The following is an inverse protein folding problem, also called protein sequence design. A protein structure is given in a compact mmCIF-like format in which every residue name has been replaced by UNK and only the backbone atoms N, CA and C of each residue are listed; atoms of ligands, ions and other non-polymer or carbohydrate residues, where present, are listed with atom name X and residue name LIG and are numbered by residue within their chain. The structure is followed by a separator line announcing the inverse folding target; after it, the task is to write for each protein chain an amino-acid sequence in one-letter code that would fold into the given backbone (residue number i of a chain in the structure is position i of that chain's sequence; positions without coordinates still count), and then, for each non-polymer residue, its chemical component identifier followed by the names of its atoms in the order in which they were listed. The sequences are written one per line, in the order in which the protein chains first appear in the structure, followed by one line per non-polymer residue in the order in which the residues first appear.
data_IF_913312031063
#
_entry.id   IF_913312031063
#
_cell.length_a   1.000
_cell.length_b   1.000
_cell.length_c   1.000
_cell.angle_alpha   90.00
_cell.angle_beta   90.00
_cell.angle_gamma   90.00
#
_symmetry.space_group_name_H-M   'P 1'
#
loop_
_entity.id
_entity.type
_entity.pdbx_description
1 polymer ?
#
# COMPACT_ATOMS: atom_id res chain seq x y z
N UNK A 1 55.59 1.95 -48.16
CA UNK A 1 56.18 2.98 -47.11
C UNK A 1 55.52 4.43 -47.30
N UNK A 2 55.23 5.19 -46.14
CA UNK A 2 53.59 5.27 -45.31
C UNK A 2 52.94 6.45 -45.39
N UNK A 3 51.85 6.06 -44.88
CA UNK A 3 50.97 6.98 -43.70
C UNK A 3 50.98 8.57 -44.26
N UNK A 4 49.19 9.03 -44.04
CA UNK A 4 48.62 9.14 -43.18
C UNK A 4 47.32 9.35 -43.44
N UNK A 5 45.76 8.54 -43.47
CA UNK A 5 44.79 9.30 -43.66
C UNK A 5 44.14 9.48 -41.92
N UNK A 6 43.69 10.71 -41.75
CA UNK A 6 43.50 11.72 -40.78
C UNK A 6 42.14 10.62 -40.39
N UNK A 7 42.14 9.74 -39.74
CA UNK A 7 40.24 9.47 -39.07
C UNK A 7 40.24 9.24 -37.93
N UNK A 8 38.97 10.30 -37.34
CA UNK A 8 38.42 9.74 -36.37
C UNK A 8 38.61 9.56 -35.41
N UNK A 9 39.20 10.68 -34.24
CA UNK A 9 39.72 10.78 -32.97
C UNK A 9 38.00 11.18 -32.16
N UNK A 10 36.74 11.40 -32.70
CA UNK A 10 35.64 11.40 -32.00
C UNK A 10 34.62 10.42 -31.73
N UNK A 11 34.87 9.22 -32.05
CA UNK A 11 34.36 7.86 -31.67
C UNK A 11 34.15 7.40 -30.41
N UNK A 12 34.97 8.01 -29.61
CA UNK A 12 35.65 6.55 -28.17
C UNK A 12 34.76 7.58 -26.84
N UNK A 13 34.16 9.09 -26.91
CA UNK A 13 33.42 9.43 -25.64
C UNK A 13 32.15 8.90 -25.78
N UNK A 14 31.50 8.26 -26.49
CA UNK A 14 30.05 8.14 -26.81
C UNK A 14 29.79 6.90 -26.10
N UNK A 15 30.90 5.76 -25.77
CA UNK A 15 30.96 4.52 -24.96
C UNK A 15 30.98 4.31 -23.51
N UNK A 16 30.81 5.92 -23.05
CA UNK A 16 31.16 5.82 -21.49
C UNK A 16 29.81 6.46 -20.87
N UNK A 17 28.86 6.72 -21.63
CA UNK A 17 28.17 7.58 -21.34
C UNK A 17 26.60 6.37 -20.89
N UNK A 18 27.06 5.06 -21.71
CA UNK A 18 25.97 4.21 -21.78
C UNK A 18 25.89 2.77 -20.68
N UNK A 19 26.39 3.29 -19.50
CA UNK A 19 26.20 2.53 -18.57
C UNK A 19 25.81 2.64 -17.05
N UNK A 20 25.85 3.47 -16.15
CA UNK A 20 25.03 4.03 -15.24
C UNK A 20 23.49 4.72 -15.03
N UNK A 21 22.57 3.99 -16.15
CA UNK A 21 21.37 4.44 -16.01
C UNK A 21 20.68 2.89 -15.67
N UNK A 22 21.13 2.22 -14.62
CA UNK A 22 20.23 1.47 -14.01
C UNK A 22 19.12 2.24 -13.58
N UNK A 23 17.71 1.26 -13.85
CA UNK A 23 16.40 2.01 -14.05
C UNK A 23 15.79 2.92 -13.22
N UNK A 24 15.71 4.20 -13.26
CA UNK A 24 14.53 5.13 -13.14
C UNK A 24 12.95 4.39 -13.55
N UNK A 25 12.94 3.08 -13.08
CA UNK A 25 10.87 2.52 -13.73
C UNK A 25 9.98 3.94 -13.43
N UNK A 26 9.73 4.03 -14.45
CA UNK A 26 8.75 5.04 -14.70
C UNK A 26 7.86 5.51 -13.40
N UNK A 27 8.53 6.59 -12.97
CA UNK A 27 7.96 7.18 -11.52
C UNK A 27 6.23 7.46 -11.60
N UNK A 28 5.50 7.07 -12.28
CA UNK A 28 4.04 7.54 -12.87
C UNK A 28 3.13 6.38 -13.24
N UNK A 29 3.16 5.27 -12.64
CA UNK A 29 2.40 4.06 -11.73
C UNK A 29 1.26 5.09 -10.62
N UNK A 30 0.35 5.46 -11.79
CA UNK A 30 -0.34 6.17 -11.39
C UNK A 30 -1.55 5.59 -9.91
N UNK A 31 -0.68 5.30 -8.61
CA UNK A 31 -1.41 4.90 -7.77
C UNK A 31 -2.75 5.54 -7.72
N UNK A 32 -3.54 4.63 -7.24
CA UNK A 32 -4.42 4.99 -6.29
C UNK A 32 -4.00 6.04 -5.01
N UNK A 33 -3.70 5.36 -4.13
CA UNK A 33 -2.93 6.16 -3.11
C UNK A 33 -1.46 5.59 -2.62
N UNK A 34 -0.94 6.49 -1.36
CA UNK A 34 0.37 6.38 -1.03
C UNK A 34 -0.17 6.45 0.45
N UNK A 35 0.14 5.43 1.16
CA UNK A 35 -0.24 5.02 2.69
C UNK A 35 0.63 4.26 3.60
N UNK A 36 0.54 4.74 4.65
CA UNK A 36 1.23 3.54 5.75
C UNK A 36 -0.09 2.30 6.53
N UNK A 37 0.12 1.34 6.76
CA UNK A 37 -1.00 0.73 7.38
C UNK A 37 -0.84 1.24 9.10
N UNK A 38 -1.79 1.08 9.84
CA UNK A 38 -1.67 1.66 11.08
C UNK A 38 -1.67 3.30 10.90
N UNK A 39 -1.75 3.40 12.22
CA UNK A 39 -1.63 4.73 13.08
C UNK A 39 -0.74 5.56 14.09
N UNK A 40 0.76 4.86 13.72
CA UNK A 40 2.11 4.95 14.39
C UNK A 40 2.91 4.24 13.51
N UNK A 41 4.72 4.61 13.28
CA UNK A 41 5.48 4.40 12.45
C UNK A 41 5.63 2.76 12.90
N UNK A 42 5.81 2.91 14.41
CA UNK A 42 5.94 1.03 14.96
C UNK A 42 4.85 0.15 14.20
N UNK A 43 3.83 0.56 14.05
CA UNK A 43 2.56 -0.55 13.63
C UNK A 43 2.71 -0.50 12.47
N UNK A 44 3.37 0.44 11.82
CA UNK A 44 3.14 0.58 10.04
C UNK A 44 4.33 -0.15 9.51
N UNK A 45 5.48 -0.66 10.46
CA UNK A 45 6.88 -1.51 9.78
C UNK A 45 6.05 -2.71 10.53
N UNK A 46 5.21 -2.97 11.67
CA UNK A 46 4.96 -4.24 12.27
C UNK A 46 3.57 -4.78 11.14
N UNK A 47 2.74 -4.07 10.39
CA UNK A 47 1.86 -4.26 9.23
C UNK A 47 2.41 -4.71 8.17
N UNK A 48 3.77 -3.77 7.94
CA UNK A 48 4.15 -4.02 6.50
C UNK A 48 4.62 -5.02 6.37
N UNK A 49 5.56 -5.85 7.21
CA UNK A 49 5.97 -7.06 7.92
C UNK A 49 4.83 -8.11 7.60
N UNK A 50 3.75 -8.33 8.03
CA UNK A 50 2.75 -9.12 8.00
C UNK A 50 2.33 -9.08 6.42
N UNK A 51 2.28 -7.86 5.58
CA UNK A 51 1.86 -8.02 4.06
C UNK A 51 2.64 -8.65 3.18
N UNK A 52 4.21 -7.91 3.37
CA UNK A 52 5.81 -8.85 2.91
C UNK A 52 5.42 -10.49 3.18
N UNK A 53 4.99 -10.45 4.53
CA UNK A 53 4.74 -12.26 4.45
C UNK A 53 4.06 -13.08 3.89
N UNK A 54 2.88 -12.13 3.38
CA UNK A 54 1.67 -12.53 2.63
C UNK A 54 0.55 -12.81 3.58
N UNK A 55 0.61 -12.71 4.87
CA UNK A 55 -0.88 -12.83 6.00
C UNK A 55 -1.94 -11.75 6.32
N UNK A 56 -1.22 -11.04 5.89
CA UNK A 56 -2.21 -9.73 5.97
C UNK A 56 -2.33 -9.42 3.88
N UNK A 57 -3.48 -9.58 4.02
CA UNK A 57 -3.96 -10.24 2.15
C UNK A 57 -5.71 -8.99 2.41
N UNK A 58 -5.89 -8.89 3.39
CA UNK A 58 -6.89 -7.88 3.67
C UNK A 58 -6.81 -6.49 4.25
N UNK A 59 -7.33 -5.71 4.20
CA UNK A 59 -7.63 -4.14 5.31
C UNK A 59 -9.13 -3.99 5.23
N UNK A 60 -9.47 -3.21 6.42
CA UNK A 60 -10.92 -2.57 6.40
C UNK A 60 -10.60 -0.80 6.47
N UNK A 61 -11.45 -0.17 6.01
CA UNK A 61 -11.85 1.14 6.30
C UNK A 61 -13.26 1.61 6.38
N UNK A 62 -13.35 2.96 7.17
CA UNK A 62 -14.50 3.53 7.00
C UNK A 62 -14.95 4.41 5.76
N UNK A 63 -15.83 4.25 5.39
CA UNK A 63 -16.49 4.82 4.37
C UNK A 63 -17.18 6.40 4.78
N UNK A 64 -16.11 7.56 4.36
CA UNK A 64 -17.48 8.89 4.53
C UNK A 64 -17.39 9.68 3.42
N UNK A 65 -18.17 10.17 3.27
CA UNK A 65 -18.82 10.70 2.14
C UNK A 65 -17.83 11.46 1.09
N UNK A 66 -16.80 12.23 1.28
CA UNK A 66 -15.72 13.33 0.60
C UNK A 66 -14.16 12.00 0.63
N UNK A 67 -14.39 10.45 0.63
CA UNK A 67 -13.22 10.04 0.49
C UNK A 67 -13.49 8.91 -0.51
N UNK A 68 -12.63 9.12 -1.62
CA UNK A 68 -12.89 7.47 -2.14
C UNK A 68 -12.15 6.52 -2.13
N UNK A 69 -13.21 5.39 -2.11
CA UNK A 69 -12.98 3.94 -2.02
C UNK A 69 -12.52 3.06 -2.97
N UNK A 70 -10.81 2.58 -2.87
CA UNK A 70 -10.51 1.76 -3.92
C UNK A 70 -11.48 0.75 -4.76
N UNK A 71 -10.78 0.75 -5.91
CA UNK A 71 -12.03 -0.21 -7.25
C UNK A 71 -10.47 -1.37 -7.40
N UNK A 72 -11.13 -2.43 -7.75
CA UNK A 72 -10.97 -3.47 -8.23
C UNK A 72 -9.69 -3.20 -9.21
N UNK A 73 -8.53 -3.27 -9.22
CA UNK A 73 -7.84 -3.01 -10.28
C UNK A 73 -6.90 -1.93 -10.02
N UNK A 74 -6.98 -0.79 -9.14
CA UNK A 74 -6.29 -0.32 -8.48
C UNK A 74 -4.94 -0.91 -7.41
N UNK A 75 -3.92 0.14 -7.60
CA UNK A 75 -2.77 -0.32 -7.41
C UNK A 75 -2.37 1.12 -6.10
N UNK A 76 -1.81 0.68 -5.04
CA UNK A 76 -1.33 1.26 -3.90
C UNK A 76 0.11 0.93 -3.47
N UNK A 77 0.52 2.35 -3.21
CA UNK A 77 2.11 2.24 -2.59
C UNK A 77 1.65 2.28 -0.88
N UNK A 78 2.41 1.09 -1.03
CA UNK A 78 2.47 0.85 1.12
C UNK A 78 3.82 1.12 0.84
N UNK A 79 3.80 2.41 2.18
CA UNK A 79 5.34 3.26 2.98
C UNK A 79 5.35 2.59 4.18
N UNK A 80 6.65 2.31 4.61
CA UNK A 80 7.21 1.94 5.82
C UNK A 80 6.76 3.10 6.58
N UNK A 81 6.96 2.86 8.53
CA UNK A 81 7.07 3.57 8.99
C UNK A 81 7.63 5.05 9.58
N UNK A 82 8.90 5.38 7.89
CA UNK A 82 9.73 6.65 8.02
C UNK A 82 9.40 6.96 6.49
N UNK A 83 7.83 6.59 6.38
CA UNK A 83 7.11 7.07 4.97
C UNK A 83 8.09 6.71 4.19
N UNK A 84 8.88 5.76 4.15
CA UNK A 84 9.86 5.42 2.73
C UNK A 84 8.87 4.12 1.59
N UNK A 85 8.90 3.92 0.11
CA UNK A 85 7.87 3.04 -0.10
C UNK A 85 8.66 2.13 0.27
N UNK A 86 8.10 0.96 -0.21
CA UNK A 86 8.28 -0.67 0.65
C UNK A 86 7.82 -1.62 -0.38
N UNK A 87 6.41 -1.20 -0.80
CA UNK A 87 5.64 -2.72 -1.28
C UNK A 87 4.64 -1.64 -2.41
N UNK A 88 4.37 -2.58 -3.82
CA UNK A 88 2.76 -2.01 -4.18
C UNK A 88 1.77 -3.08 -4.19
N UNK A 89 0.70 -2.77 -3.50
CA UNK A 89 -0.98 -3.76 -3.39
C UNK A 89 -1.39 -3.46 -4.46
N UNK A 90 -2.13 -4.46 -4.90
CA UNK A 90 -3.28 -4.27 -6.05
C UNK A 90 -4.66 -4.86 -5.69
N UNK A 91 -5.60 -3.62 -5.52
CA UNK A 91 -6.92 -4.23 -5.26
C UNK A 91 -7.24 -5.13 -5.66
N UNK A 92 -7.89 -6.90 -5.56
CA UNK A 92 -8.80 -7.75 -6.64
C UNK A 92 -9.78 -8.31 -6.06
N UNK A 93 -10.25 -7.45 -4.48
CA UNK A 93 -11.73 -7.35 -4.55
C UNK A 93 -12.22 -6.14 -3.16
N UNK A 94 -13.59 -5.83 -3.48
CA UNK A 94 -14.21 -4.66 -2.53
C UNK A 94 -15.50 -4.79 -2.57
N UNK A 95 -15.70 -5.13 -1.15
CA UNK A 95 -17.04 -5.50 -0.72
C UNK A 95 -17.40 -4.20 0.58
N UNK A 96 -18.57 -3.94 0.27
CA UNK A 96 -19.37 -2.53 1.50
C UNK A 96 -19.99 -3.43 2.69
N UNK A 97 -19.83 -3.10 4.17
CA UNK A 97 -20.07 -3.94 4.84
C UNK A 97 -20.34 -2.74 5.79
N UNK A 98 -21.43 -2.89 6.60
CA UNK A 98 -21.40 -2.70 8.20
C UNK A 98 -20.73 -3.19 8.71
N UNK A 99 -20.37 -2.09 9.84
CA UNK A 99 -19.06 -2.96 11.32
C UNK A 99 -19.48 -4.26 12.27
N UNK A 100 -21.48 -4.08 12.32
CA UNK A 100 -21.94 -5.29 13.06
C UNK A 100 -21.52 -6.54 11.85
N UNK A 101 -21.61 -6.42 10.60
CA UNK A 101 -21.53 -7.44 9.32
C UNK A 101 -20.41 -7.92 9.78
N UNK A 102 -19.06 -7.47 9.74
CA UNK A 102 -17.98 -8.28 9.64
C UNK A 102 -17.72 -9.73 10.22
N UNK A 103 -17.50 -10.12 10.01
CA UNK A 103 -17.04 -11.60 10.46
C UNK A 103 -16.00 -11.99 10.33
N UNK A 104 -15.23 -13.37 11.55
CA UNK A 104 -14.13 -13.66 11.55
C UNK A 104 -13.12 -13.74 10.31
N UNK A 105 -14.36 -14.77 9.51
CA UNK A 105 -13.46 -15.17 8.24
C UNK A 105 -13.48 -14.05 6.91
N UNK A 106 -13.70 -12.95 7.10
CA UNK A 106 -13.95 -11.69 6.72
C UNK A 106 -11.84 -11.32 7.23
N UNK A 107 -12.00 -10.94 8.20
CA UNK A 107 -10.70 -9.87 9.24
C UNK A 107 -9.50 -10.71 9.34
N UNK A 108 -10.27 -12.52 9.69
CA UNK A 108 -8.66 -12.86 9.83
C UNK A 108 -7.58 -12.81 8.62
N UNK A 109 -8.32 -12.40 7.55
CA UNK A 109 -7.19 -11.78 6.12
C UNK A 109 -6.39 -10.79 5.91
N UNK A 110 -6.66 -10.12 7.44
CA UNK A 110 -5.82 -8.48 8.30
C UNK A 110 -4.89 -9.35 8.46
N UNK A 111 -4.59 -10.70 9.49
CA UNK A 111 -3.25 -11.02 9.72
C UNK A 111 -2.96 -10.66 11.17
N UNK A 112 -3.85 -9.88 11.82
CA UNK A 112 -3.16 -9.18 12.61
C UNK A 112 -3.35 -9.70 14.25
N UNK A 113 -4.83 -10.20 14.06
CA UNK A 113 -5.48 -10.43 15.50
C UNK A 113 -5.21 -12.55 15.73
N UNK A 114 -5.61 -13.03 16.65
CA UNK A 114 -6.03 -14.18 16.65
C UNK A 114 -7.32 -14.72 16.63
N UNK A 115 -8.37 -13.80 16.96
CA UNK A 115 -9.88 -13.79 17.01
C UNK A 115 -10.15 -12.56 17.25
N UNK A 116 -11.63 -12.55 16.62
CA UNK A 116 -12.90 -12.18 16.26
C UNK A 116 -12.95 -10.59 17.83
N UNK A 117 -13.14 -11.06 19.22
CA UNK A 117 -13.11 -10.54 19.72
C UNK A 117 -11.89 -9.21 19.94
N UNK A 118 -10.82 -9.58 19.59
CA UNK A 118 -9.66 -9.10 20.05
C UNK A 118 -9.64 -7.85 18.75
N UNK A 119 -9.73 -8.52 17.30
CA UNK A 119 -9.76 -7.41 16.42
C UNK A 119 -10.94 -6.64 16.79
N UNK A 120 -12.09 -6.75 17.05
CA UNK A 120 -13.40 -6.00 17.20
C UNK A 120 -13.16 -4.77 18.25
N UNK A 121 -12.12 -5.33 19.62
CA UNK A 121 -12.27 -4.34 20.23
C UNK A 121 -11.04 -3.27 20.06
N UNK A 122 -9.71 -3.99 18.98
CA UNK A 122 -8.59 -3.28 18.35
C UNK A 122 -9.47 -2.26 17.76
N UNK A 123 -10.45 -2.67 16.90
CA UNK A 123 -10.55 -1.74 15.63
C UNK A 123 -11.99 -0.50 16.45
N UNK A 124 -12.60 -0.91 17.25
CA UNK A 124 -13.10 -0.23 17.94
C UNK A 124 -12.77 1.34 18.98
N UNK A 125 -11.22 0.80 19.46
CA UNK A 125 -10.38 1.52 20.04
C UNK A 125 -9.86 2.77 19.23
N UNK A 126 -9.50 2.14 17.93
CA UNK A 126 -9.07 3.00 16.56
C UNK A 126 -9.57 4.15 16.05
N UNK A 127 -10.95 3.18 15.84
CA UNK A 127 -11.83 4.67 14.90
C UNK A 127 -13.32 5.03 16.10
N UNK A 128 -12.85 5.08 17.34
CA UNK A 128 -13.44 5.94 18.12
C UNK A 128 -12.64 7.14 18.48
N UNK A 129 -11.27 6.88 18.47
CA UNK A 129 -10.33 7.90 18.16
C UNK A 129 -10.54 8.65 16.80
N UNK A 130 -10.08 7.97 15.73
CA UNK A 130 -10.71 8.61 14.37
C UNK A 130 -11.64 9.39 14.45
N UNK A 131 -12.69 8.91 14.90
CA UNK A 131 -14.29 9.88 14.73
C UNK A 131 -14.16 10.95 15.44
N UNK A 132 -13.29 10.93 16.49
CA UNK A 132 -13.02 12.16 17.27
C UNK A 132 -12.36 13.39 16.37
N UNK A 133 -11.15 12.38 15.78
CA UNK A 133 -10.41 13.65 15.05
C UNK A 133 -10.56 14.11 13.71
N UNK A 134 -11.45 13.07 12.97
CA UNK A 134 -12.15 13.45 11.63
C UNK A 134 -13.69 13.88 11.83
N UNK A 135 -14.46 14.10 13.00
CA UNK A 135 -15.61 15.16 12.82
C UNK A 135 -16.69 13.75 12.20
N UNK A 136 -16.38 12.32 12.60
CA UNK A 136 -17.75 11.98 12.09
C UNK A 136 -18.36 11.02 13.38
N UNK A 137 -19.18 10.12 13.43
CA UNK A 137 -19.56 9.03 14.14
C UNK A 137 -19.77 7.68 13.70
N UNK A 138 -19.10 7.31 15.21
CA UNK A 138 -18.98 5.31 14.87
C UNK A 138 -19.62 4.84 15.47
N UNK A 139 -20.30 4.07 14.80
CA UNK A 139 -21.46 2.97 15.73
C UNK A 139 -21.17 1.71 14.53
N UNK A 140 -22.19 0.49 15.20
CA UNK A 140 -22.26 -0.81 14.18
C UNK A 140 -22.53 -0.67 13.24
N UNK A 141 -23.26 0.37 13.15
CA UNK A 141 -23.60 0.33 11.78
C UNK A 141 -22.79 1.08 10.96
N UNK A 142 -22.18 1.83 10.90
CA UNK A 142 -20.76 2.35 10.19
C UNK A 142 -20.61 1.67 8.54
N UNK A 143 -20.54 2.17 7.35
CA UNK A 143 -20.30 1.57 6.64
C UNK A 143 -18.85 1.54 6.76
N UNK A 144 -18.37 0.07 6.32
CA UNK A 144 -16.65 -0.04 6.17
C UNK A 144 -16.26 -0.56 4.65
N UNK A 145 -15.35 -0.23 4.18
CA UNK A 145 -15.25 -0.73 3.08
C UNK A 145 -14.33 -1.97 3.42
N UNK A 146 -14.28 -3.35 2.82
CA UNK A 146 -13.40 -4.40 3.31
C UNK A 146 -13.15 -4.30 1.55
N UNK A 147 -11.55 -4.66 2.37
CA UNK A 147 -10.52 -4.96 0.84
C UNK A 147 -9.76 -5.87 1.32
N UNK A 148 -9.14 -6.43 -0.12
CA UNK A 148 -8.62 -7.76 -0.33
C UNK A 148 -7.47 -7.10 -1.17
N UNK A 149 -6.34 -7.22 -1.29
CA UNK A 149 -5.34 -6.78 -2.00
C UNK A 149 -4.38 -8.11 -2.01
N UNK A 150 -3.65 -7.93 -3.42
CA UNK A 150 -2.07 -9.06 -3.41
C UNK A 150 -1.21 -7.95 -3.48
N UNK A 151 -0.21 -8.33 -3.18
CA UNK A 151 1.52 -8.07 -3.28
C UNK A 151 1.85 -8.18 -4.74
N UNK A 152 2.10 -6.65 -5.25
CA UNK A 152 2.59 -7.10 -6.85
C UNK A 152 4.00 -6.65 -7.53
N UNK A 153 4.05 -5.70 -6.17
CA UNK A 153 5.94 -5.25 -6.71
C UNK A 153 6.00 -4.97 -5.17
N UNK A 154 7.48 -5.82 -4.59
CA UNK A 154 8.51 -5.22 -3.54
C UNK A 154 9.69 -4.39 -4.22
N UNK A 155 9.76 -2.99 -3.26
CA UNK A 155 10.39 -2.08 -3.80
C UNK A 155 11.98 -2.29 -2.71
#
# INVERSE_FOLDING_TARGET
MPLAEKGNEKANEKIHLQKRRIGMKNTDKGYFERFSFGDSPEMADELLALVLAGKKTATVSVILEDEKAPSVGDLSLVLDGRSTPACVIKTVHVETVRFCGLTWDMVKLEGEDENFEQWKSGNIRYWTRDAAKRGYTFTDQTLITFERFEVVEVL
#
